data_IF_348350419871
#
_entry.id   IF_348350419871
#
_cell.length_a   1.000
_cell.length_b   1.000
_cell.length_c   1.000
_cell.angle_alpha   90.00
_cell.angle_beta   90.00
_cell.angle_gamma   90.00
#
_symmetry.space_group_name_H-M   'P 1'
#
loop_
_entity.id
_entity.type
_entity.pdbx_description
1 polymer ?
#
# COMPACT_ATOMS: atom_id res chain seq x y z
N UNK A 1 -19.82 17.69 18.08
CA UNK A 1 -19.57 16.43 17.57
C UNK A 1 -18.84 17.09 15.83
N UNK A 2 -17.80 16.92 15.64
CA UNK A 2 -16.96 17.61 14.35
C UNK A 2 -16.80 16.97 13.26
N UNK A 3 -17.32 17.33 12.31
CA UNK A 3 -17.47 17.34 10.74
C UNK A 3 -16.37 15.78 10.82
N UNK A 4 -15.41 15.50 10.90
CA UNK A 4 -14.53 14.90 11.54
C UNK A 4 -14.49 13.16 11.80
N UNK A 5 -16.07 13.44 12.44
CA UNK A 5 -16.19 12.14 12.62
C UNK A 5 -17.11 11.04 12.21
N UNK A 6 -17.25 11.67 10.85
CA UNK A 6 -17.83 10.64 9.81
C UNK A 6 -16.74 9.70 9.14
N UNK A 7 -15.71 10.36 9.45
CA UNK A 7 -14.33 9.59 8.84
C UNK A 7 -13.93 9.17 9.70
N UNK A 8 -13.83 7.53 9.37
CA UNK A 8 -13.32 6.40 10.18
C UNK A 8 -11.80 6.55 9.82
N UNK A 9 -10.59 5.97 11.29
CA UNK A 9 -9.13 6.28 10.75
C UNK A 9 -8.53 7.67 10.76
N UNK A 10 -7.81 7.07 10.03
CA UNK A 10 -6.79 8.49 9.77
C UNK A 10 -6.10 9.83 10.66
N UNK A 11 -6.21 9.30 12.10
CA UNK A 11 -6.43 10.15 13.25
C UNK A 11 -5.25 11.64 13.13
N UNK A 12 -4.04 10.88 12.48
CA UNK A 12 -2.83 11.95 12.12
C UNK A 12 -3.42 13.31 11.07
N UNK A 13 -4.07 12.73 10.09
CA UNK A 13 -4.50 13.23 9.18
C UNK A 13 -5.99 14.50 9.25
N UNK A 14 -6.53 14.03 10.56
CA UNK A 14 -7.63 14.45 10.61
C UNK A 14 -7.15 15.33 11.86
N UNK A 15 -6.27 15.29 12.38
CA UNK A 15 -5.75 16.38 13.41
C UNK A 15 -5.00 17.81 12.73
N UNK A 16 -4.32 17.29 11.34
CA UNK A 16 -3.75 18.63 10.58
C UNK A 16 -4.29 18.96 10.01
N UNK A 17 -6.16 18.59 9.43
CA UNK A 17 -7.27 19.07 8.76
C UNK A 17 -7.89 20.19 9.83
N UNK A 18 -8.04 19.42 10.90
CA UNK A 18 -8.12 20.58 12.45
C UNK A 18 -7.67 21.57 12.52
N UNK A 19 -6.36 21.56 12.33
CA UNK A 19 -5.71 22.73 12.69
C UNK A 19 -5.59 23.86 11.74
N UNK A 20 -6.01 23.23 10.10
CA UNK A 20 -5.80 24.13 9.29
C UNK A 20 -7.11 25.09 9.34
N UNK A 21 -8.49 23.76 9.53
CA UNK A 21 -9.57 24.74 9.79
C UNK A 21 -9.56 25.71 11.08
N UNK A 22 -9.24 25.60 11.73
CA UNK A 22 -8.76 26.48 13.47
C UNK A 22 -7.78 27.61 12.80
N UNK A 23 -6.96 27.32 12.01
CA UNK A 23 -6.20 28.85 11.39
C UNK A 23 -7.30 29.47 10.51
N UNK A 24 -8.09 28.72 9.18
CA UNK A 24 -9.02 29.59 8.58
C UNK A 24 -10.31 30.42 9.66
N UNK A 25 -10.92 29.82 10.72
CA UNK A 25 -11.33 30.26 11.55
C UNK A 25 -11.07 31.39 12.57
N UNK A 26 -9.46 31.41 13.09
CA UNK A 26 -9.02 32.18 14.50
C UNK A 26 -7.90 32.95 13.40
N UNK A 27 -7.80 33.43 12.27
CA UNK A 27 -6.72 33.99 11.52
C UNK A 27 -6.09 35.09 12.53
N UNK A 28 -6.24 35.88 13.24
CA UNK A 28 -6.32 37.21 13.85
C UNK A 28 -4.87 36.32 14.99
N UNK A 29 -5.37 35.48 15.58
CA UNK A 29 -4.54 34.39 16.26
C UNK A 29 -3.04 33.75 16.00
N UNK A 30 -3.48 33.63 15.46
CA UNK A 30 -1.71 32.81 13.85
C UNK A 30 -0.84 34.21 13.31
N UNK A 31 -1.70 35.27 12.81
CA UNK A 31 -1.06 36.44 12.45
C UNK A 31 -0.18 37.15 13.78
N UNK A 32 -0.99 36.73 15.01
CA UNK A 32 0.07 37.82 16.12
C UNK A 32 0.57 37.38 16.18
N UNK A 33 0.97 35.84 16.18
CA UNK A 33 2.19 34.88 16.66
C UNK A 33 2.81 34.78 15.36
N UNK A 34 3.14 35.89 14.67
CA UNK A 34 3.81 35.76 13.16
C UNK A 34 3.62 34.68 11.98
N UNK A 35 2.96 33.79 12.49
CA UNK A 35 2.54 32.67 11.62
C UNK A 35 1.58 33.52 10.05
N UNK A 36 1.77 32.39 8.69
CA UNK A 36 1.24 33.05 7.46
C UNK A 36 0.38 31.63 6.96
N UNK A 37 -0.69 32.08 6.68
CA UNK A 37 -1.87 31.18 6.62
C UNK A 37 -1.64 30.37 4.88
N UNK A 38 -1.86 29.40 5.24
CA UNK A 38 -1.78 28.36 3.41
C UNK A 38 -2.57 28.78 2.33
N UNK A 39 -2.17 29.28 0.89
CA UNK A 39 -3.27 29.77 0.37
C UNK A 39 -4.00 28.69 -0.58
N UNK A 40 -3.56 27.27 0.32
CA UNK A 40 -4.38 26.43 -0.38
C UNK A 40 -4.12 24.61 0.10
N UNK A 41 -4.53 23.36 0.03
CA UNK A 41 -4.62 21.96 0.63
C UNK A 41 -4.72 21.17 -0.63
N UNK A 42 -3.48 20.29 -1.00
CA UNK A 42 -3.96 19.39 -1.94
C UNK A 42 -4.18 18.21 -0.99
N UNK A 43 -5.31 17.32 -0.95
CA UNK A 43 -5.21 16.12 -0.63
C UNK A 43 -4.98 14.94 -2.14
N UNK A 44 -3.89 14.64 -1.69
CA UNK A 44 -3.92 12.65 -2.77
C UNK A 44 -3.54 12.08 -2.66
N UNK A 45 -3.65 11.40 -3.34
CA UNK A 45 -3.40 9.84 -3.20
C UNK A 45 -4.85 8.66 -3.76
N UNK A 46 -4.46 7.19 -3.94
CA UNK A 46 -4.77 6.34 -4.68
C UNK A 46 -6.31 6.38 -4.53
N UNK A 47 -7.63 6.16 -5.43
CA UNK A 47 -8.50 5.96 -5.72
C UNK A 47 -9.39 5.34 -4.26
N UNK A 48 -10.44 5.45 -3.58
CA UNK A 48 -11.12 5.03 -2.76
C UNK A 48 -10.46 5.24 -1.34
N UNK A 49 -9.44 6.06 -1.42
CA UNK A 49 -8.98 6.80 0.23
C UNK A 49 -9.87 7.73 1.05
N UNK A 50 -10.87 8.11 0.41
CA UNK A 50 -11.74 9.36 1.17
C UNK A 50 -11.39 10.59 0.64
N UNK A 51 -10.87 10.82 0.05
CA UNK A 51 -10.60 12.23 0.05
C UNK A 51 -11.09 13.67 -0.16
N UNK A 52 -12.57 13.02 -1.19
CA UNK A 52 -13.43 13.80 -1.35
C UNK A 52 -14.52 13.56 -0.17
N UNK A 53 -14.48 12.85 0.84
CA UNK A 53 -15.35 13.10 2.43
C UNK A 53 -14.21 13.82 3.06
N UNK A 54 -12.99 13.36 3.20
CA UNK A 54 -12.45 14.16 3.81
C UNK A 54 -12.36 16.18 3.49
N UNK A 55 -12.59 16.35 2.25
CA UNK A 55 -12.43 17.32 1.94
C UNK A 55 -13.56 18.25 2.26
N UNK A 56 -15.14 17.04 1.60
CA UNK A 56 -15.96 17.91 2.48
C UNK A 56 -16.07 17.98 4.18
N UNK A 57 -15.62 17.22 4.82
CA UNK A 57 -15.74 17.17 5.92
C UNK A 57 -15.29 18.15 6.82
N UNK A 58 -13.67 18.88 5.63
CA UNK A 58 -12.59 19.92 5.75
C UNK A 58 -13.63 21.67 5.92
N UNK A 59 -14.55 21.23 4.65
CA UNK A 59 -15.44 22.55 4.16
C UNK A 59 -16.55 22.61 4.80
N UNK A 60 -17.10 21.67 5.51
CA UNK A 60 -18.28 22.05 6.86
C UNK A 60 -17.63 22.02 7.94
N UNK A 61 -16.81 21.63 8.72
CA UNK A 61 -15.67 21.97 9.56
C UNK A 61 -15.25 23.47 9.22
N UNK A 62 -14.93 24.11 8.60
CA UNK A 62 -14.44 24.99 8.78
C UNK A 62 -15.68 25.78 8.60
N UNK A 63 -16.77 25.89 8.62
CA UNK A 63 -17.94 26.94 8.09
C UNK A 63 -18.02 27.62 7.18
N UNK A 64 -17.35 27.96 6.61
CA UNK A 64 -16.98 28.89 5.23
C UNK A 64 -17.98 28.94 3.98
N UNK A 65 -18.23 29.60 3.45
CA UNK A 65 -19.10 29.87 2.32
C UNK A 65 -18.40 29.04 0.96
N UNK A 66 -18.47 28.13 0.30
CA UNK A 66 -17.72 27.08 -0.41
C UNK A 66 -18.40 26.85 -1.67
N UNK A 67 -17.45 26.98 -2.61
CA UNK A 67 -17.92 26.61 -4.30
C UNK A 67 -17.19 25.26 -4.63
N UNK A 68 -17.89 24.46 -5.54
CA UNK A 68 -17.19 23.62 -5.55
C UNK A 68 -17.64 23.52 -7.00
N UNK A 69 -15.84 23.05 -8.19
CA UNK A 69 -15.72 23.00 -9.15
C UNK A 69 -15.48 21.45 -9.11
N UNK A 70 -16.29 20.93 -10.41
CA UNK A 70 -16.06 19.77 -10.25
C UNK A 70 -16.44 19.53 -11.88
N UNK A 71 -15.82 18.65 -12.92
CA UNK A 71 -15.76 18.51 -14.38
C UNK A 71 -16.70 17.55 -14.72
N UNK A 72 -18.31 18.87 -15.52
CA UNK A 72 -19.56 18.15 -15.43
C UNK A 72 -19.80 18.55 -16.99
N UNK A 73 -18.84 19.73 -17.75
CA UNK A 73 -19.51 20.08 -18.76
C UNK A 73 -18.44 19.86 -19.41
N UNK A 74 -18.52 20.27 -21.04
CA UNK A 74 -17.68 20.62 -22.18
C UNK A 74 -16.44 21.49 -21.93
N UNK A 75 -15.65 21.26 -22.56
CA UNK A 75 -14.43 22.63 -22.09
C UNK A 75 -14.55 23.89 -22.07
N UNK A 76 -15.26 24.21 -23.11
CA UNK A 76 -15.49 25.64 -23.19
C UNK A 76 -16.48 26.59 -22.26
N UNK A 77 -17.47 25.47 -21.86
CA UNK A 77 -18.33 26.05 -20.53
C UNK A 77 -17.55 25.65 -19.37
N UNK A 78 -16.99 24.40 -19.17
CA UNK A 78 -16.14 24.21 -18.14
C UNK A 78 -15.00 25.42 -17.60
N UNK A 79 -14.22 25.89 -18.47
CA UNK A 79 -13.33 27.06 -17.96
C UNK A 79 -14.45 28.17 -17.51
N UNK A 80 -14.99 28.45 -18.26
CA UNK A 80 -16.33 29.80 -17.67
C UNK A 80 -16.83 29.37 -16.67
N UNK A 81 -17.00 28.37 -16.34
CA UNK A 81 -17.51 27.48 -14.78
C UNK A 81 -15.99 28.43 -14.12
N UNK A 82 -15.24 27.38 -14.11
CA UNK A 82 -14.07 27.57 -13.38
C UNK A 82 -13.87 29.12 -13.20
N UNK A 83 -13.44 30.24 -13.76
CA UNK A 83 -13.26 31.55 -13.78
C UNK A 83 -14.73 32.36 -13.31
N UNK A 84 -15.88 31.99 -13.22
CA UNK A 84 -16.90 32.41 -12.48
C UNK A 84 -16.94 32.00 -11.25
N UNK A 85 -16.53 30.23 -10.81
CA UNK A 85 -16.11 29.96 -9.50
C UNK A 85 -15.75 30.77 -8.50
N UNK A 86 -14.30 31.22 -9.20
CA UNK A 86 -13.13 31.97 -8.13
C UNK A 86 -13.74 33.86 -8.22
N UNK A 87 -14.39 34.12 -9.08
CA UNK A 87 -14.75 35.38 -8.95
C UNK A 87 -15.97 35.25 -7.88
N UNK A 88 -16.73 34.44 -8.05
CA UNK A 88 -17.93 34.17 -6.74
C UNK A 88 -17.33 34.37 -5.39
N UNK A 89 -16.31 33.60 -5.05
CA UNK A 89 -15.57 32.88 -4.13
C UNK A 89 -14.76 34.36 -3.66
N UNK A 90 -14.17 34.86 -4.03
CA UNK A 90 -13.57 36.53 -4.07
C UNK A 90 -14.68 37.41 -3.61
N UNK A 91 -15.76 37.65 -4.13
CA UNK A 91 -17.25 38.71 -3.35
C UNK A 91 -17.32 37.73 -2.25
N UNK A 92 -17.76 36.82 -1.73
CA UNK A 92 -18.20 36.07 -0.68
C UNK A 92 -16.80 35.73 0.04
N UNK A 93 -15.96 35.99 0.28
CA UNK A 93 -14.63 35.84 0.85
C UNK A 93 -14.96 36.54 2.73
N UNK A 94 -14.57 36.10 3.63
CA UNK A 94 -13.55 34.14 3.49
C UNK A 94 -14.83 33.51 3.25
N UNK A 95 -13.96 32.89 1.96
CA UNK A 95 -14.66 31.33 1.23
C UNK A 95 -13.99 30.38 0.66
N UNK A 96 -14.21 29.34 0.37
CA UNK A 96 -13.47 28.33 0.12
C UNK A 96 -14.36 28.08 -1.22
N UNK A 97 -12.58 27.59 -1.93
CA UNK A 97 -13.20 26.82 -3.00
C UNK A 97 -12.71 25.22 -3.52
N UNK A 98 -13.32 24.77 -3.59
CA UNK A 98 -13.16 23.09 -3.92
C UNK A 98 -13.03 22.77 -5.39
N UNK A 99 -11.82 22.40 -5.53
CA UNK A 99 -11.75 21.31 -7.12
C UNK A 99 -11.45 20.29 -6.73
N UNK A 100 -12.79 19.40 -7.10
CA UNK A 100 -12.58 18.21 -6.81
C UNK A 100 -12.05 17.30 -7.98
N UNK A 101 -11.53 16.18 -7.44
CA UNK A 101 -10.85 15.69 -8.86
C UNK A 101 -10.16 16.46 -9.86
N UNK A 102 -8.89 17.05 -9.24
CA UNK A 102 -8.76 17.76 -10.30
C UNK A 102 -7.68 17.36 -11.17
N UNK A 103 -7.07 16.36 -10.77
CA UNK A 103 -6.42 15.22 -11.77
C UNK A 103 -6.86 15.18 -13.69
N UNK A 104 -8.13 15.19 -13.23
CA UNK A 104 -9.37 15.51 -14.56
C UNK A 104 -9.30 16.39 -15.59
N UNK A 105 -8.93 17.97 -14.67
CA UNK A 105 -8.69 18.65 -15.74
C UNK A 105 -8.08 19.81 -15.41
N UNK A 106 -6.64 19.53 -15.03
CA UNK A 106 -5.41 19.89 -14.88
C UNK A 106 -4.58 19.13 -14.64
N UNK A 107 -4.23 18.15 -15.47
CA UNK A 107 -2.80 17.50 -15.86
C UNK A 107 -2.13 17.88 -16.95
N UNK A 108 -0.82 17.09 -16.55
CA UNK A 108 0.29 17.45 -17.85
C UNK A 108 0.59 16.06 -18.42
N UNK A 109 -0.21 15.53 -19.02
CA UNK A 109 -0.53 14.39 -19.28
C UNK A 109 0.30 14.96 -20.92
N UNK A 110 1.21 13.79 -21.99
CA UNK A 110 1.64 13.87 -23.33
C UNK A 110 0.83 13.90 -24.00
N UNK A 111 -0.55 13.29 -24.20
CA UNK A 111 -1.80 13.08 -24.70
C UNK A 111 -2.77 14.63 -24.64
N UNK A 112 -2.72 14.83 -23.54
CA UNK A 112 -3.27 16.35 -23.25
C UNK A 112 -2.88 17.01 -22.73
N UNK A 113 -2.42 18.20 -23.31
CA UNK A 113 -1.97 19.44 -23.17
C UNK A 113 -3.32 20.25 -22.74
N UNK A 114 -3.90 20.23 -22.05
CA UNK A 114 -4.97 21.02 -21.79
C UNK A 114 -4.98 22.22 -21.02
N UNK A 115 -4.23 22.98 -21.89
CA UNK A 115 -3.51 24.40 -21.91
C UNK A 115 -4.93 25.24 -21.38
N UNK A 116 -6.07 25.10 -21.58
CA UNK A 116 -7.19 25.98 -21.10
C UNK A 116 -7.46 25.49 -19.92
N UNK A 117 -7.76 24.82 -19.45
CA UNK A 117 -8.63 24.27 -18.36
C UNK A 117 -7.36 25.09 -17.61
N UNK A 118 -6.33 24.11 -17.09
CA UNK A 118 -5.09 24.53 -16.34
C UNK A 118 -4.78 25.60 -16.11
N UNK A 119 -4.97 26.76 -17.03
CA UNK A 119 -4.38 27.99 -17.74
C UNK A 119 -5.46 28.72 -16.93
N UNK A 120 -6.41 28.36 -16.50
CA UNK A 120 -7.86 29.08 -15.82
C UNK A 120 -7.64 28.67 -14.72
N UNK A 121 -7.71 27.12 -14.06
CA UNK A 121 -7.08 26.90 -12.70
C UNK A 121 -6.06 28.18 -11.96
N UNK A 122 -5.36 27.72 -12.81
CA UNK A 122 -3.63 28.61 -12.04
C UNK A 122 -4.09 30.15 -12.42
N UNK A 123 -4.96 30.63 -12.93
CA UNK A 123 -5.20 32.10 -13.16
C UNK A 123 -6.20 32.60 -12.12
N UNK A 124 -7.15 31.50 -11.80
CA UNK A 124 -8.14 31.99 -10.40
C UNK A 124 -7.43 31.32 -9.33
N UNK A 125 -6.14 30.75 -9.05
CA UNK A 125 -5.14 30.54 -7.90
C UNK A 125 -4.90 31.84 -7.75
N UNK A 126 -4.12 32.17 -8.16
CA UNK A 126 -3.24 33.11 -8.09
C UNK A 126 -4.32 34.43 -8.10
N UNK A 127 -5.01 34.89 -9.07
CA UNK A 127 -6.31 35.85 -8.47
C UNK A 127 -6.71 36.28 -7.09
N UNK A 128 -6.86 35.04 -6.35
CA UNK A 128 -7.60 34.99 -5.27
C UNK A 128 -6.34 35.11 -3.92
N UNK A 129 -5.36 35.18 -4.41
CA UNK A 129 -4.32 35.31 -3.19
C UNK A 129 -4.69 36.28 -2.36
N UNK A 130 -4.23 36.20 -1.32
CA UNK A 130 -4.43 37.77 -0.38
C UNK A 130 -5.96 37.85 0.00
N UNK A 131 -6.71 37.78 -0.76
CA UNK A 131 -8.35 37.78 -0.99
C UNK A 131 -9.19 37.26 0.39
N UNK A 132 -8.26 36.28 1.15
CA UNK A 132 -9.38 35.55 1.89
C UNK A 132 -10.04 33.98 1.33
N UNK A 133 -9.65 33.46 -0.20
CA UNK A 133 -10.43 32.79 -0.29
C UNK A 133 -9.07 31.51 0.23
N UNK A 134 -9.53 30.63 0.75
CA UNK A 134 -9.41 29.39 0.72
C UNK A 134 -9.33 28.12 -0.51
N UNK A 135 -8.24 27.26 -1.27
CA UNK A 135 -8.44 26.78 -2.38
C UNK A 135 -7.84 25.65 -1.89
N UNK A 136 -8.93 24.12 -2.02
CA UNK A 136 -8.48 22.93 -1.74
C UNK A 136 -9.20 22.31 -2.52
N UNK A 137 -7.89 20.91 -3.04
CA UNK A 137 -8.14 20.08 -4.14
C UNK A 137 -8.05 18.62 -3.21
N UNK A 138 -8.34 17.78 -4.68
CA UNK A 138 -8.02 16.48 -4.27
C UNK A 138 -7.72 16.00 -6.10
N UNK A 139 -7.07 14.96 -6.07
CA UNK A 139 -6.25 14.27 -7.11
C UNK A 139 -5.88 12.78 -6.27
N UNK A 140 -6.10 12.27 -7.59
CA UNK A 140 -5.84 10.67 -7.05
C UNK A 140 -3.85 11.12 -7.77
N UNK A 141 -3.84 11.24 -8.60
CA UNK A 141 -1.68 11.23 -8.84
C UNK A 141 -1.59 12.70 -8.77
N UNK A 142 -1.11 13.27 -8.14
CA UNK A 142 -0.25 14.22 -7.64
C UNK A 142 0.78 14.14 -8.88
N UNK A 143 1.31 13.53 -9.64
CA UNK A 143 2.50 13.37 -10.25
C UNK A 143 2.08 14.14 -11.65
N UNK A 144 0.82 13.62 -11.95
CA UNK A 144 -0.42 14.50 -13.29
C UNK A 144 -0.50 15.74 -13.16
N UNK A 145 -0.39 16.51 -11.99
CA UNK A 145 -0.20 17.79 -12.18
C UNK A 145 0.84 18.20 -12.33
N UNK A 146 0.36 19.02 -13.34
CA UNK A 146 1.50 19.97 -13.57
C UNK A 146 2.52 20.48 -11.94
N UNK A 147 3.47 20.93 -12.02
CA UNK A 147 4.94 21.42 -11.47
C UNK A 147 4.64 22.72 -11.16
N UNK A 148 4.01 23.35 -12.02
CA UNK A 148 3.87 25.38 -11.30
C UNK A 148 2.02 25.56 -10.31
N UNK A 149 1.47 24.06 -10.50
CA UNK A 149 0.13 23.91 -9.27
C UNK A 149 0.95 23.61 -8.10
N UNK A 150 1.86 22.36 -7.87
CA UNK A 150 2.27 22.03 -7.14
C UNK A 150 3.53 23.16 -6.14
N UNK A 151 4.18 24.34 -6.84
CA UNK A 151 4.70 25.08 -6.16
C UNK A 151 4.35 25.94 -4.32
N UNK A 152 5.27 26.03 -4.01
CA UNK A 152 4.81 27.08 -3.10
C UNK A 152 4.05 28.57 -3.56
N UNK A 153 2.83 28.98 -2.79
CA UNK A 153 1.99 30.16 -3.12
C UNK A 153 0.86 29.71 -3.67
N UNK A 154 0.88 28.30 -3.77
CA UNK A 154 -0.67 28.00 -4.78
C UNK A 154 -0.97 26.70 -3.33
N UNK A 155 -0.76 25.32 -4.05
CA UNK A 155 -0.67 24.36 -2.76
C UNK A 155 0.11 24.61 -1.58
N UNK A 156 0.06 25.53 -0.81
CA UNK A 156 1.50 25.26 0.55
C UNK A 156 1.15 23.68 1.26
N UNK A 157 0.17 23.39 1.60
CA UNK A 157 -0.07 21.75 2.26
C UNK A 157 -0.51 20.81 1.06
N UNK A 158 0.39 19.68 1.69
CA UNK A 158 0.32 18.58 0.78
C UNK A 158 -0.19 17.56 1.18
N UNK A 159 -1.53 16.93 1.73
CA UNK A 159 -1.10 15.59 2.02
C UNK A 159 -1.60 14.47 1.22
N UNK A 160 -0.77 13.91 1.68
CA UNK A 160 -0.86 12.26 0.75
C UNK A 160 -1.62 11.19 1.71
N UNK A 161 -2.53 10.70 1.01
CA UNK A 161 -3.47 9.62 1.94
C UNK A 161 -2.76 8.28 1.09
N UNK A 162 -3.17 7.49 2.08
CA UNK A 162 -2.28 5.96 1.76
C UNK A 162 -3.50 5.13 2.33
N UNK A 163 -3.34 3.86 1.52
CA UNK A 163 -4.17 2.49 2.59
C UNK A 163 -3.90 2.48 3.86
N UNK A 164 -5.43 2.58 4.15
CA UNK A 164 -5.54 2.15 6.11
C UNK A 164 -4.23 1.17 6.57
N UNK A 165 -3.64 2.06 7.70
CA UNK A 165 -2.91 0.95 8.50
C UNK A 165 -3.92 -0.64 8.85
N UNK A 166 -3.50 -1.02 9.55
CA UNK A 166 -3.78 -2.10 10.15
C UNK A 166 -5.08 -2.18 11.10
N UNK A 167 -4.68 -0.84 12.05
CA UNK A 167 -5.60 -0.30 12.69
C UNK A 167 -6.94 0.56 12.55
N UNK A 168 -6.55 1.03 11.38
CA UNK A 168 -7.62 2.12 10.38
C UNK A 168 -8.29 1.16 9.66
N UNK A 169 -7.70 0.01 9.46
CA UNK A 169 -8.66 -1.12 8.74
C UNK A 169 -9.56 -1.78 9.39
N UNK A 170 -8.95 -2.06 10.60
CA UNK A 170 -10.04 -2.53 11.79
C UNK A 170 -11.30 -1.85 11.82
N UNK A 171 -10.57 -0.45 12.16
CA UNK A 171 -11.37 0.44 12.62
C UNK A 171 -13.01 0.45 11.82
N UNK A 172 -12.06 0.56 10.46
CA UNK A 172 -13.34 0.60 9.05
C UNK A 172 -14.02 -0.33 9.09
N UNK A 173 -13.38 -1.44 9.11
CA UNK A 173 -14.00 -2.79 9.24
C UNK A 173 -15.07 -3.06 10.18
N UNK A 174 -14.73 -2.92 11.20
CA UNK A 174 -15.90 -2.97 12.70
C UNK A 174 -17.17 -2.01 12.17
N UNK A 175 -16.59 -0.72 11.83
CA UNK A 175 -17.96 0.01 11.41
C UNK A 175 -19.11 -0.14 10.72
N UNK A 176 -18.33 -0.93 9.17
CA UNK A 176 -19.15 -0.91 8.04
C UNK A 176 -19.70 -2.64 9.09
N UNK A 177 -19.18 -3.40 9.82
CA UNK A 177 -19.98 -4.54 10.15
C UNK A 177 -21.19 -4.09 11.27
N UNK A 178 -21.00 -3.45 11.92
CA UNK A 178 -22.02 -2.87 12.99
C UNK A 178 -23.36 -2.88 12.69
N UNK A 179 -23.45 -2.54 11.09
CA UNK A 179 -24.98 -2.32 10.84
C UNK A 179 -25.57 -3.88 10.06
N UNK A 180 -24.49 -4.60 10.11
CA UNK A 180 -24.43 -6.09 9.45
C UNK A 180 -24.57 -7.16 10.44
N UNK A 181 -25.88 -7.96 10.02
CA UNK A 181 -26.09 -9.17 11.08
C UNK A 181 -24.16 -10.25 10.38
N UNK A 182 -23.61 -10.84 11.51
CA UNK A 182 -22.58 -11.30 11.72
C UNK A 182 -22.47 -12.42 12.19
N UNK A 183 -22.47 -13.73 12.10
CA UNK A 183 -21.89 -14.74 13.06
C UNK A 183 -20.75 -14.70 13.98
N UNK A 184 -20.79 -15.68 15.00
CA UNK A 184 -19.38 -15.29 15.50
C UNK A 184 -18.35 -16.33 15.27
N UNK A 185 -18.60 -17.15 13.66
CA UNK A 185 -17.51 -17.45 13.06
C UNK A 185 -16.45 -16.24 12.35
N UNK A 186 -16.58 -14.97 12.78
CA UNK A 186 -15.99 -14.20 12.12
C UNK A 186 -15.07 -13.46 12.55
N UNK A 187 -13.83 -14.27 12.30
CA UNK A 187 -12.47 -13.90 13.32
C UNK A 187 -12.07 -12.51 13.24
N UNK A 188 -11.96 -11.72 13.58
CA UNK A 188 -11.43 -9.72 12.96
C UNK A 188 -10.46 -10.03 12.46
N UNK A 189 -9.56 -10.37 13.27
CA UNK A 189 -7.86 -10.68 13.05
C UNK A 189 -7.44 -11.07 11.95
N UNK A 190 -8.17 -12.44 11.51
CA UNK A 190 -7.94 -13.11 10.01
C UNK A 190 -8.50 -12.32 9.36
N UNK A 191 -9.84 -11.46 9.06
CA UNK A 191 -10.18 -10.86 8.13
C UNK A 191 -9.56 -9.19 8.08
N UNK A 192 -9.12 -8.62 8.79
CA UNK A 192 -8.33 -7.63 8.72
C UNK A 192 -7.00 -7.65 8.11
N UNK A 193 -6.22 -9.02 8.30
CA UNK A 193 -5.23 -9.18 7.49
C UNK A 193 -5.39 -9.60 6.26
N UNK A 194 -6.45 -10.53 5.77
CA UNK A 194 -6.83 -10.91 4.53
C UNK A 194 -7.21 -9.69 3.80
N UNK A 195 -7.91 -8.57 4.07
CA UNK A 195 -8.18 -7.29 3.91
C UNK A 195 -6.75 -5.89 4.07
N UNK A 196 -6.13 -6.42 3.84
CA UNK A 196 -4.65 -5.78 4.14
C UNK A 196 -4.38 -5.49 2.84
N UNK A 197 -3.94 -3.61 2.95
CA UNK A 197 -3.40 -2.62 1.91
C UNK A 197 -4.75 -2.41 0.97
N UNK A 198 -5.94 -3.21 0.70
CA UNK A 198 -7.10 -2.34 0.47
C UNK A 198 -7.70 -1.16 1.13
N UNK A 199 -8.18 -0.13 0.09
CA UNK A 199 -8.58 0.84 -0.18
C UNK A 199 -9.79 1.18 0.85
N UNK A 200 -10.50 2.23 1.48
CA UNK A 200 -11.72 2.04 2.52
C UNK A 200 -12.77 1.70 1.86
N UNK A 201 -12.84 2.04 0.05
CA UNK A 201 -14.40 1.92 -0.88
C UNK A 201 -14.08 0.37 -0.99
N UNK A 202 -12.97 -0.11 -1.07
CA UNK A 202 -12.76 -1.69 -1.28
C UNK A 202 -12.88 -2.19 -0.08
N UNK A 203 -12.73 -1.88 1.48
CA UNK A 203 -13.18 -2.61 2.09
C UNK A 203 -15.04 -2.83 2.49
N UNK A 204 -15.11 -1.51 2.56
CA UNK A 204 -16.83 -1.17 2.20
C UNK A 204 -17.59 -2.13 1.08
N UNK A 205 -17.15 -2.12 -0.21
CA UNK A 205 -17.50 -3.15 -1.45
C UNK A 205 -17.48 -4.65 -0.80
N UNK A 206 -16.30 -5.17 -0.13
CA UNK A 206 -16.10 -6.52 -0.07
C UNK A 206 -17.32 -6.44 1.24
N UNK A 207 -17.40 -6.30 2.08
CA UNK A 207 -18.35 -6.20 3.67
C UNK A 207 -19.70 -6.40 2.77
N UNK A 208 -19.66 -5.34 1.78
CA UNK A 208 -21.15 -5.28 1.31
C UNK A 208 -21.28 -6.41 0.55
N UNK A 209 -20.44 -7.12 0.00
CA UNK A 209 -20.90 -8.43 -1.05
C UNK A 209 -20.62 -9.51 -0.12
N UNK A 210 -19.86 -9.76 0.80
CA UNK A 210 -20.33 -10.50 1.58
C UNK A 210 -21.91 -11.28 2.55
N UNK A 211 -22.10 -9.73 2.62
CA UNK A 211 -23.34 -9.84 3.02
C UNK A 211 -24.37 -9.81 2.02
N UNK A 212 -24.49 -9.73 0.75
CA UNK A 212 -25.05 -10.13 -0.58
C UNK A 212 -25.03 -11.48 -0.73
N UNK A 213 -23.96 -12.08 -0.45
CA UNK A 213 -23.92 -13.43 -0.53
C UNK A 213 -24.65 -14.36 0.25
N UNK A 214 -24.01 -14.24 1.61
CA UNK A 214 -25.13 -14.38 2.72
C UNK A 214 -26.58 -14.50 3.08
N UNK A 215 -26.86 -13.48 2.38
CA UNK A 215 -28.32 -13.16 2.17
C UNK A 215 -29.02 -14.07 1.09
N UNK A 216 -28.08 -14.10 -0.12
CA UNK A 216 -28.33 -14.93 -1.42
C UNK A 216 -28.58 -16.05 -0.78
N UNK A 217 -27.81 -17.03 -0.01
CA UNK A 217 -27.56 -18.06 0.58
C UNK A 217 -28.44 -18.33 1.60
N UNK A 218 -29.14 -17.53 1.99
CA UNK A 218 -30.62 -17.27 3.22
C UNK A 218 -29.95 -17.60 4.76
N UNK A 219 -29.08 -17.39 4.70
CA UNK A 219 -28.15 -17.07 6.04
C UNK A 219 -28.64 -16.45 6.71
N UNK A 220 -28.37 -16.64 8.45
CA UNK A 220 -29.15 -16.08 9.03
C UNK A 220 -27.90 -14.34 9.65
N UNK A 221 -26.54 -14.78 8.94
CA UNK A 221 -25.42 -13.71 9.20
C UNK A 221 -24.72 -14.81 8.15
N UNK A 222 -23.73 -13.10 7.64
CA UNK A 222 -22.35 -12.97 7.39
C UNK A 222 -21.75 -14.30 8.33
N UNK A 223 -20.66 -15.28 7.70
CA UNK A 223 -19.63 -16.11 8.00
C UNK A 223 -18.63 -15.92 7.56
N UNK A 224 -17.20 -16.33 8.00
CA UNK A 224 -15.87 -16.34 7.70
C UNK A 224 -15.97 -16.74 6.06
N UNK A 225 -16.67 -17.82 5.64
CA UNK A 225 -16.41 -18.27 4.45
C UNK A 225 -17.30 -17.50 3.32
N UNK A 226 -17.90 -16.65 3.99
CA UNK A 226 -18.80 -15.78 2.73
C UNK A 226 -17.81 -14.78 2.54
N UNK A 227 -16.88 -14.33 3.93
CA UNK A 227 -16.06 -13.19 3.87
C UNK A 227 -14.67 -13.56 2.66
N UNK A 228 -14.14 -15.22 2.96
CA UNK A 228 -13.04 -15.14 2.65
C UNK A 228 -13.33 -15.73 0.59
N UNK A 229 -14.43 -16.16 0.70
CA UNK A 229 -14.93 -16.38 -0.85
C UNK A 229 -15.01 -14.78 -1.60
N UNK A 230 -15.77 -13.68 -0.95
CA UNK A 230 -15.65 -12.54 -1.54
C UNK A 230 -14.42 -11.64 -1.39
N UNK A 231 -13.37 -12.08 -0.50
CA UNK A 231 -12.23 -11.29 -1.12
C UNK A 231 -11.03 -12.42 -1.75
N UNK A 232 -11.34 -13.40 -2.21
CA UNK A 232 -10.42 -14.18 -3.07
C UNK A 232 -11.20 -14.11 -4.25
N UNK A 233 -12.10 -13.93 -4.64
CA UNK A 233 -13.18 -13.21 -5.93
C UNK A 233 -12.16 -11.93 -6.20
N UNK A 234 -12.71 -10.94 -5.62
CA UNK A 234 -12.30 -9.92 -5.47
C UNK A 234 -11.25 -9.08 -5.81
N UNK A 235 -10.25 -9.66 -4.69
CA UNK A 235 -9.29 -9.17 -5.45
C UNK A 235 -8.10 -10.06 -6.23
N UNK A 236 -8.34 -11.22 -6.17
CA UNK A 236 -7.45 -12.40 -6.57
C UNK A 236 -8.18 -12.82 -7.97
N UNK A 237 -9.31 -12.72 -7.92
CA UNK A 237 -9.88 -13.05 -9.25
C UNK A 237 -10.11 -14.68 -9.02
N UNK A 238 -10.40 -15.13 -8.15
CA UNK A 238 -10.17 -16.37 -7.67
C UNK A 238 -11.86 -17.01 -7.95
N UNK A 239 -11.52 -18.61 -8.29
CA UNK A 239 -12.46 -19.05 -8.81
C UNK A 239 -13.29 -19.89 -7.88
N UNK A 240 -14.52 -20.09 -7.52
CA UNK A 240 -15.27 -20.75 -6.40
C UNK A 240 -14.59 -22.30 -6.24
N UNK A 241 -14.61 -22.75 -7.55
CA UNK A 241 -14.30 -23.80 -8.01
C UNK A 241 -12.73 -24.32 -8.01
N UNK A 242 -12.17 -25.44 -7.48
CA UNK A 242 -11.11 -26.03 -8.02
C UNK A 242 -11.09 -26.56 -9.16
N UNK A 243 -10.84 -26.65 -10.42
CA UNK A 243 -10.73 -27.09 -11.62
C UNK A 243 -10.34 -28.66 -11.21
N UNK A 244 -11.22 -29.64 -12.17
CA UNK A 244 -10.95 -30.99 -12.39
C UNK A 244 -9.61 -31.37 -12.76
N UNK A 245 -8.20 -31.49 -11.52
CA UNK A 245 -7.09 -31.74 -11.78
C UNK A 245 -6.67 -33.22 -10.70
N UNK A 246 -5.77 -33.93 -11.05
CA UNK A 246 -5.39 -34.58 -10.29
C UNK A 246 -5.08 -34.78 -8.72
N UNK A 247 -5.08 -35.43 -8.23
CA UNK A 247 -4.64 -35.39 -6.87
C UNK A 247 -3.28 -35.03 -6.17
N UNK A 248 -2.34 -35.28 -7.76
CA UNK A 248 -0.75 -35.52 -7.34
C UNK A 248 -0.92 -33.61 -8.14
N UNK A 249 -1.00 -33.22 -8.73
CA UNK A 249 -1.28 -31.67 -9.53
C UNK A 249 -1.59 -31.16 -7.91
N UNK A 250 -2.39 -31.16 -7.12
CA UNK A 250 -2.89 -30.92 -6.35
C UNK A 250 -1.93 -30.46 -4.99
N UNK A 251 -1.33 -31.53 -4.81
CA UNK A 251 -0.42 -31.81 -3.99
C UNK A 251 0.96 -31.07 -4.28
N UNK A 252 1.14 -31.32 -5.51
CA UNK A 252 2.58 -30.59 -6.04
C UNK A 252 1.96 -28.87 -6.24
N UNK A 253 1.04 -28.27 -6.31
CA UNK A 253 0.93 -26.74 -5.86
C UNK A 253 0.98 -26.31 -4.42
N UNK A 254 0.16 -27.37 -3.73
CA UNK A 254 0.11 -27.17 -2.07
C UNK A 254 1.36 -26.81 -1.54
N UNK A 255 2.03 -28.24 -2.37
CA UNK A 255 3.65 -28.12 -1.82
C UNK A 255 4.69 -26.67 -2.16
N UNK A 256 4.46 -26.33 -3.44
CA UNK A 256 5.21 -24.95 -4.01
C UNK A 256 4.17 -23.99 -2.75
N UNK A 257 2.89 -23.66 -2.69
CA UNK A 257 2.34 -22.52 -1.93
C UNK A 257 3.07 -22.27 -0.39
N UNK A 258 2.67 -23.49 0.06
CA UNK A 258 3.35 -23.64 1.08
C UNK A 258 5.12 -23.64 1.32
N UNK A 259 5.92 -24.07 0.08
CA UNK A 259 7.40 -23.18 0.08
C UNK A 259 7.63 -21.98 0.37
N UNK A 260 6.42 -21.09 -0.13
CA UNK A 260 6.84 -19.80 0.00
C UNK A 260 6.30 -19.43 1.23
N UNK A 261 5.26 -20.15 1.87
CA UNK A 261 4.71 -19.89 3.51
C UNK A 261 5.92 -20.17 4.09
N UNK A 262 6.23 -21.28 3.95
CA UNK A 262 7.07 -21.59 5.35
C UNK A 262 8.49 -20.78 4.91
N UNK A 263 9.15 -20.18 4.22
CA UNK A 263 10.00 -19.31 3.98
C UNK A 263 9.96 -18.05 4.50
N UNK A 264 8.51 -17.13 4.13
CA UNK A 264 8.01 -16.23 4.45
C UNK A 264 7.97 -16.26 6.17
N UNK A 265 7.38 -17.26 6.83
CA UNK A 265 6.87 -17.25 8.11
C UNK A 265 8.49 -17.33 9.09
N UNK A 266 9.73 -17.71 8.16
CA UNK A 266 10.86 -18.02 8.73
C UNK A 266 11.59 -16.61 8.86
N UNK A 267 11.38 -16.40 7.84
CA UNK A 267 12.52 -14.52 7.59
C UNK A 267 11.61 -13.73 8.38
N UNK A 268 10.18 -14.00 8.36
CA UNK A 268 9.51 -12.66 8.61
C UNK A 268 8.07 -13.68 9.40
N UNK A 269 8.17 -13.88 11.04
CA UNK A 269 6.95 -14.49 11.47
C UNK A 269 5.99 -13.78 11.47
N UNK A 270 4.72 -14.06 11.29
CA UNK A 270 3.58 -13.90 11.50
C UNK A 270 3.14 -12.72 10.07
N UNK A 271 3.85 -12.71 8.71
CA UNK A 271 3.73 -11.86 7.76
C UNK A 271 2.76 -12.69 6.51
N UNK A 272 2.25 -13.71 6.33
CA UNK A 272 1.64 -14.43 5.79
C UNK A 272 0.12 -14.29 6.33
N UNK A 273 -1.25 -13.60 5.84
CA UNK A 273 -2.40 -13.60 6.16
C UNK A 273 -2.86 -14.41 5.88
N UNK A 274 -3.24 -15.15 4.75
CA UNK A 274 -3.67 -16.16 4.17
C UNK A 274 -2.97 -16.53 3.11
N UNK A 275 -2.89 -18.55 2.70
CA UNK A 275 -2.82 -19.30 1.46
C UNK A 275 -3.75 -19.62 0.78
N UNK A 276 -3.95 -19.25 -0.59
CA UNK A 276 -5.12 -20.71 -0.94
C UNK A 276 -4.39 -21.29 -2.68
N UNK A 277 -4.92 -22.45 -2.64
CA UNK A 277 -4.86 -23.13 -3.75
C UNK A 277 -6.00 -22.60 -4.63
N UNK A 278 -6.83 -21.95 -4.61
CA UNK A 278 -7.79 -21.43 -5.74
C UNK A 278 -6.77 -21.35 -6.84
N UNK A 279 -7.49 -21.28 -8.38
CA UNK A 279 -6.92 -20.78 -9.07
C UNK A 279 -7.33 -19.02 -9.60
N UNK A 280 -6.47 -18.41 -9.64
CA UNK A 280 -6.21 -16.83 -10.04
C UNK A 280 -6.23 -16.70 -11.38
N UNK A 281 -7.44 -15.67 -12.11
CA UNK A 281 -7.58 -15.81 -13.50
C UNK A 281 -6.63 -14.44 -13.75
N UNK A 282 -6.31 -13.59 -13.01
CA UNK A 282 -5.31 -12.74 -13.08
C UNK A 282 -3.62 -12.99 -12.81
N UNK A 283 -3.33 -13.91 -12.21
CA UNK A 283 -1.86 -14.90 -11.98
C UNK A 283 -1.72 -15.81 -12.80
N UNK A 284 -2.27 -16.44 -13.42
CA UNK A 284 -2.43 -17.67 -14.09
C UNK A 284 -2.14 -18.53 -13.10
N UNK A 285 -1.99 -18.39 -12.14
CA UNK A 285 -1.13 -19.81 -11.25
C UNK A 285 -2.59 -20.67 -10.86
N UNK A 286 -1.66 -21.66 -10.19
CA UNK A 286 -3.09 -22.76 -9.50
C UNK A 286 -3.12 -22.61 -7.98
N UNK A 287 -2.23 -21.45 -7.65
CA UNK A 287 -2.32 -21.03 -5.66
C UNK A 287 -1.67 -19.82 -5.83
N UNK A 288 -1.64 -19.27 -4.64
CA UNK A 288 -0.85 -18.00 -4.26
C UNK A 288 -1.01 -17.54 -2.80
N UNK A 289 0.27 -16.77 -1.93
CA UNK A 289 0.12 -16.64 -0.85
C UNK A 289 -0.01 -15.36 -0.35
N UNK A 290 -0.72 -14.75 0.48
CA UNK A 290 -1.27 -13.09 0.59
C UNK A 290 -0.24 -12.76 1.92
N UNK A 291 1.06 -11.75 1.96
CA UNK A 291 1.48 -11.07 2.51
C UNK A 291 1.46 -9.55 3.06
N UNK A 292 0.92 -9.75 4.40
CA UNK A 292 0.44 -8.29 5.47
C UNK A 292 1.56 -7.71 5.61
N UNK A 293 2.89 -8.16 6.06
CA UNK A 293 4.09 -7.66 6.08
C UNK A 293 5.04 -7.07 4.92
N UNK A 294 5.48 -5.99 4.56
CA UNK A 294 6.92 -5.64 3.91
C UNK A 294 7.70 -6.29 4.02
N UNK A 295 8.66 -7.07 3.02
CA UNK A 295 9.62 -7.95 3.03
C UNK A 295 10.83 -6.90 2.32
N UNK A 296 12.13 -6.96 3.01
CA UNK A 296 12.86 -6.24 2.18
C UNK A 296 13.00 -7.16 0.69
N UNK A 297 13.95 -6.29 0.29
CA UNK A 297 13.78 -7.06 -1.00
C UNK A 297 14.92 -8.09 -1.57
N UNK A 298 15.95 -8.55 -0.63
CA UNK A 298 16.65 -9.92 -0.37
C UNK A 298 15.38 -10.81 -0.08
N UNK A 299 14.83 -10.17 1.06
CA UNK A 299 14.12 -11.41 1.70
C UNK A 299 12.69 -11.85 0.92
N UNK A 300 12.38 -11.10 -0.25
CA UNK A 300 11.48 -11.28 -1.25
C UNK A 300 11.88 -12.17 -1.73
N UNK A 301 13.02 -12.08 -2.27
CA UNK A 301 13.78 -12.77 -3.80
C UNK A 301 13.99 -14.24 -3.20
N UNK A 302 14.01 -14.62 -1.69
CA UNK A 302 14.20 -15.89 -0.88
C UNK A 302 12.92 -16.12 -0.76
N UNK A 303 11.93 -15.48 -0.72
CA UNK A 303 10.43 -15.99 -0.66
C UNK A 303 10.11 -16.67 -2.23
N UNK A 304 9.90 -15.44 -2.98
CA UNK A 304 9.89 -16.12 -4.36
C UNK A 304 10.47 -17.35 -4.73
N UNK A 305 11.72 -18.00 -3.92
CA UNK A 305 11.96 -19.09 -4.76
C UNK A 305 11.77 -20.06 -3.73
N UNK A 306 11.04 -19.65 -2.73
CA UNK A 306 10.47 -21.03 -1.70
C UNK A 306 9.83 -22.28 -2.24
N UNK A 307 8.69 -21.61 -3.36
CA UNK A 307 7.93 -22.60 -3.72
C UNK A 307 8.70 -23.77 -4.91
N UNK A 308 9.73 -23.14 -5.69
CA UNK A 308 10.37 -23.91 -6.66
C UNK A 308 11.37 -25.45 -5.72
N UNK A 309 11.75 -24.31 -4.49
CA UNK A 309 12.87 -25.04 -3.62
C UNK A 309 12.12 -26.20 -3.05
N UNK A 310 11.02 -26.38 -2.51
CA UNK A 310 10.17 -27.48 -1.80
C UNK A 310 9.96 -28.31 -3.02
N UNK A 311 9.48 -27.93 -4.07
CA UNK A 311 8.79 -29.21 -5.15
C UNK A 311 10.20 -29.75 -5.18
N UNK A 312 11.32 -29.12 -5.72
CA UNK A 312 12.49 -29.99 -5.98
C UNK A 312 13.34 -30.50 -5.31
N UNK A 313 12.67 -29.85 -3.96
CA UNK A 313 13.70 -30.98 -2.91
C UNK A 313 12.85 -32.24 -2.54
N UNK A 314 11.75 -32.31 -2.73
CA UNK A 314 10.73 -33.55 -2.94
C UNK A 314 10.54 -34.40 -3.54
N UNK A 315 10.64 -33.79 -5.12
CA UNK A 315 10.85 -34.77 -6.11
C UNK A 315 12.03 -34.33 -7.00
N UNK A 316 12.99 -35.12 -5.97
CA UNK A 316 14.70 -34.91 -6.50
C UNK A 316 14.45 -35.37 -8.22
N UNK A 317 15.24 -34.19 -9.04
CA UNK A 317 15.09 -34.11 -10.35
C UNK A 317 14.21 -34.02 -11.07
N UNK A 318 12.85 -33.49 -10.55
CA UNK A 318 11.89 -33.32 -11.65
C UNK A 318 12.08 -31.82 -11.28
N UNK A 319 11.74 -30.81 -12.64
CA UNK A 319 12.11 -29.19 -12.79
C UNK A 319 10.08 -28.92 -12.35
N UNK A 320 10.29 -27.96 -10.73
CA UNK A 320 9.42 -27.43 -10.97
C UNK A 320 8.26 -26.67 -12.21
N UNK A 321 7.45 -27.22 -13.05
CA UNK A 321 6.76 -26.52 -13.55
C UNK A 321 6.03 -24.88 -12.79
N UNK A 322 5.87 -23.94 -13.71
CA UNK A 322 4.83 -22.30 -13.08
C UNK A 322 6.04 -21.82 -12.42
N UNK A 323 6.89 -22.03 -12.24
CA UNK A 323 7.83 -21.24 -11.61
C UNK A 323 8.65 -20.21 -12.21
N UNK A 324 7.96 -19.92 -13.50
CA UNK A 324 8.73 -18.60 -14.19
C UNK A 324 8.55 -17.42 -13.51
N UNK A 325 7.12 -17.18 -13.22
CA UNK A 325 7.07 -15.62 -12.25
C UNK A 325 7.51 -15.82 -11.07
N UNK A 326 7.81 -16.74 -10.27
CA UNK A 326 8.58 -16.30 -9.41
C UNK A 326 10.39 -16.15 -9.52
N UNK A 327 10.65 -16.81 -10.42
CA UNK A 327 12.24 -17.05 -10.90
C UNK A 327 12.09 -14.82 -11.22
N UNK A 328 11.47 -15.07 -12.05
CA UNK A 328 11.60 -13.01 -12.30
C UNK A 328 11.87 -12.61 -11.14
N UNK A 329 10.52 -12.69 -10.45
CA UNK A 329 10.32 -11.93 -9.33
C UNK A 329 11.76 -11.51 -8.45
N UNK A 330 12.06 -12.58 -7.84
CA UNK A 330 13.53 -12.93 -7.41
C UNK A 330 14.52 -11.96 -8.67
N UNK A 331 14.40 -12.46 -9.37
CA UNK A 331 15.32 -11.47 -9.74
C UNK A 331 15.56 -10.01 -10.37
N UNK A 332 14.05 -9.25 -9.89
CA UNK A 332 13.78 -8.14 -10.10
C UNK A 332 13.78 -7.77 -9.11
N UNK A 333 13.63 -8.32 -7.80
CA UNK A 333 14.09 -7.99 -6.16
C UNK A 333 15.90 -7.75 -6.46
N UNK A 334 16.53 -8.69 -6.96
CA UNK A 334 18.00 -8.38 -6.57
C UNK A 334 18.35 -7.76 -7.86
N UNK A 335 17.92 -7.28 -8.38
CA UNK A 335 18.29 -5.88 -9.52
C UNK A 335 18.02 -4.65 -8.79
N UNK A 336 16.65 -4.61 -8.33
CA UNK A 336 16.09 -3.26 -7.54
C UNK A 336 17.06 -3.11 -6.17
N UNK A 337 17.71 -3.76 -5.83
CA UNK A 337 18.37 -4.24 -4.20
C UNK A 337 19.42 -3.43 -4.99
N UNK A 338 20.39 -4.04 -6.17
CA UNK A 338 21.47 -3.57 -6.69
C UNK A 338 21.42 -2.39 -6.98
N UNK A 339 20.39 -1.83 -7.94
CA UNK A 339 20.27 -0.19 -8.27
C UNK A 339 20.11 0.61 -7.38
N UNK A 340 19.30 0.15 -6.20
CA UNK A 340 18.90 1.29 -5.12
C UNK A 340 19.26 1.14 -3.81
N UNK A 341 19.92 -0.31 -3.36
CA UNK A 341 21.48 -0.30 -2.09
C UNK A 341 22.80 0.10 -2.89
N UNK A 342 22.99 -0.18 -3.81
CA UNK A 342 24.06 -0.26 -4.08
C UNK A 342 24.85 -2.04 -3.41
N UNK A 343 24.20 -2.65 -3.79
CA UNK A 343 24.76 -4.31 -2.96
C UNK A 343 25.31 -4.62 -4.60
N UNK A 344 25.79 -5.83 -3.98
CA UNK A 344 26.91 -6.77 -5.20
C UNK A 344 27.82 -6.12 -5.68
N UNK A 345 28.73 -5.17 -5.17
CA UNK A 345 30.13 -4.41 -5.62
C UNK A 345 29.81 -3.19 -6.60
N UNK A 346 28.41 -2.84 -6.63
CA UNK A 346 27.87 -1.61 -7.37
C UNK A 346 27.78 -0.65 -6.69
N UNK A 347 28.17 -0.43 -5.43
CA UNK A 347 27.81 0.82 -4.23
C UNK A 347 27.72 2.00 -4.44
N UNK A 348 28.32 2.36 -5.54
CA UNK A 348 28.83 3.62 -6.26
C UNK A 348 28.50 4.12 -7.85
N UNK A 349 27.58 3.06 -8.48
CA UNK A 349 27.16 2.88 -9.33
C UNK A 349 25.65 2.92 -9.19
N UNK A 350 25.00 3.57 -9.62
CA UNK A 350 23.34 4.12 -10.36
C UNK A 350 23.50 3.17 -11.25
N UNK A 351 23.00 2.05 -11.05
CA UNK A 351 22.01 1.17 -12.08
C UNK A 351 21.10 1.23 -12.85
N UNK A 352 20.61 2.71 -12.77
CA UNK A 352 18.74 2.63 -12.65
C UNK A 352 18.69 2.38 -14.27
N UNK A 353 17.73 1.06 -14.44
CA UNK A 353 17.29 0.31 -15.41
C UNK A 353 16.25 1.09 -16.49
N UNK A 354 16.24 2.14 -16.65
CA UNK A 354 15.52 3.05 -17.88
C UNK A 354 16.14 2.79 -19.19
N UNK A 355 17.63 2.83 -19.28
CA UNK A 355 17.67 2.52 -20.74
C UNK A 355 18.79 1.22 -20.47
N UNK A 356 18.52 0.17 -20.98
CA UNK A 356 19.56 -0.61 -21.75
C UNK A 356 20.31 -0.06 -22.29
N UNK A 357 20.31 0.78 -23.38
CA UNK A 357 21.39 1.34 -24.17
C UNK A 357 22.79 2.34 -23.77
N UNK A 358 22.51 2.55 -22.33
CA UNK A 358 23.55 3.50 -21.87
C UNK A 358 24.72 2.54 -21.06
N UNK A 359 24.07 1.25 -20.82
CA UNK A 359 25.63 0.63 -19.69
C UNK A 359 26.33 -0.23 -21.50
N UNK A 360 27.55 0.00 -20.66
CA UNK A 360 28.69 -0.64 -21.24
C UNK A 360 28.31 -2.24 -21.36
N UNK A 361 28.31 -2.91 -22.89
CA UNK A 361 28.30 -4.47 -22.69
C UNK A 361 29.06 -5.15 -21.37
N UNK A 362 30.51 -4.93 -20.85
CA UNK A 362 31.39 -5.24 -19.60
C UNK A 362 30.34 -4.88 -18.59
N UNK A 363 29.93 -3.87 -18.31
CA UNK A 363 29.16 -3.85 -17.23
C UNK A 363 27.49 -4.39 -17.08
N UNK A 364 26.86 -4.70 -18.48
CA UNK A 364 25.82 -5.80 -18.14
C UNK A 364 26.35 -7.18 -17.83
N UNK A 365 27.19 -7.02 -18.65
CA UNK A 365 27.66 -8.98 -18.22
C UNK A 365 28.66 -9.05 -16.73
N UNK A 366 28.86 -7.97 -16.03
CA UNK A 366 28.79 -8.28 -14.65
C UNK A 366 27.96 -7.76 -13.83
N UNK A 367 26.85 -7.12 -14.13
CA UNK A 367 25.58 -7.18 -13.20
C UNK A 367 24.61 -8.71 -13.63
N UNK A 368 24.81 -9.10 -14.90
CA UNK A 368 24.18 -10.64 -14.81
C UNK A 368 24.96 -11.85 -13.95
N UNK A 369 26.04 -11.51 -14.20
CA UNK A 369 27.06 -12.86 -13.29
C UNK A 369 26.81 -12.31 -11.51
N UNK A 370 26.52 -11.21 -11.11
CA UNK A 370 26.76 -10.84 -9.99
C UNK A 370 25.16 -11.28 -9.70
N UNK A 371 23.61 -10.84 -10.64
CA UNK A 371 22.45 -11.60 -10.12
C UNK A 371 22.62 -12.74 -10.47
N UNK A 372 22.76 -13.66 -11.18
CA UNK A 372 23.00 -15.13 -11.44
C UNK A 372 23.62 -15.85 -10.20
N UNK A 373 24.72 -15.37 -9.54
CA UNK A 373 25.66 -15.73 -8.13
C UNK A 373 24.67 -15.64 -7.05
N UNK A 374 23.68 -14.44 -6.80
CA UNK A 374 22.96 -14.09 -6.05
C UNK A 374 21.87 -14.84 -5.74
N UNK A 375 21.42 -15.34 -7.14
CA UNK A 375 19.92 -15.35 -7.26
C UNK A 375 20.30 -17.40 -6.48
N UNK A 376 21.59 -17.98 -7.02
CA UNK A 376 21.67 -19.54 -6.36
C UNK A 376 22.25 -18.99 -4.88
N UNK A 377 22.81 -18.10 -4.45
CA UNK A 377 23.01 -17.83 -2.98
C UNK A 377 21.74 -18.08 -2.57
N UNK A 378 20.72 -17.34 -2.72
CA UNK A 378 19.17 -16.86 -2.24
C UNK A 378 18.26 -18.32 -2.30
N UNK A 379 18.69 -18.91 -3.33
CA UNK A 379 18.37 -20.12 -3.59
C UNK A 379 18.72 -21.42 -3.10
N UNK A 380 19.62 -21.43 -2.58
CA UNK A 380 20.50 -22.45 -1.30
C UNK A 380 20.01 -21.82 -0.16
N UNK A 381 19.96 -20.74 0.75
CA UNK A 381 19.07 -20.35 1.59
C UNK A 381 17.75 -20.61 2.12
N UNK A 382 16.95 -20.51 0.62
CA UNK A 382 15.71 -20.76 0.51
C UNK A 382 15.81 -22.83 1.17
N UNK A 383 16.43 -23.19 0.46
CA UNK A 383 16.48 -24.77 0.63
C UNK A 383 16.57 -24.78 2.23
N UNK A 384 17.74 -24.54 2.47
CA UNK A 384 17.97 -24.66 3.96
C UNK A 384 17.12 -24.27 5.00
N UNK A 385 16.23 -23.11 4.99
CA UNK A 385 15.12 -22.72 5.55
C UNK A 385 14.09 -23.99 5.60
N UNK A 386 13.82 -24.32 4.13
CA UNK A 386 12.89 -25.55 4.60
C UNK A 386 12.95 -26.50 5.01
N UNK A 387 14.41 -27.22 4.86
CA UNK A 387 14.86 -28.40 5.50
C UNK A 387 14.78 -28.13 6.97
N UNK A 388 15.46 -26.95 7.65
CA UNK A 388 14.69 -26.69 8.77
C UNK A 388 13.68 -26.85 9.66
N UNK A 389 13.07 -26.37 8.61
CA UNK A 389 11.50 -26.14 8.71
C UNK A 389 10.58 -27.25 8.27
N UNK A 390 10.94 -28.86 7.91
CA UNK A 390 10.53 -29.76 7.34
C UNK A 390 8.90 -30.39 8.00
N UNK A 391 9.11 -30.12 9.05
CA UNK A 391 7.35 -30.77 9.87
C UNK A 391 6.64 -29.56 9.56
N UNK A 392 7.01 -28.21 9.96
CA UNK A 392 5.89 -27.69 9.32
C UNK A 392 5.78 -27.29 7.86
N UNK A 393 6.30 -27.69 6.94
CA UNK A 393 6.13 -27.53 5.51
C UNK A 393 5.52 -28.67 5.05
N UNK A 394 5.40 -29.71 5.66
CA UNK A 394 4.65 -31.24 5.27
C UNK A 394 3.05 -30.74 6.07
N UNK A 395 2.87 -30.33 7.34
CA UNK A 395 1.88 -30.20 7.94
C UNK A 395 1.00 -28.84 7.02
N UNK A 396 1.37 -27.48 6.57
CA UNK A 396 1.33 -26.32 6.12
C UNK A 396 0.79 -27.29 4.43
N UNK A 397 1.25 -28.31 3.57
CA UNK A 397 0.87 -28.56 2.93
C UNK A 397 -0.20 -29.74 2.50
N UNK A 398 -0.30 -30.39 3.82
CA UNK A 398 -1.24 -31.42 3.95
C UNK A 398 -3.02 -30.44 3.79
N UNK A 399 -2.39 -29.67 5.03
CA UNK A 399 -3.92 -28.32 5.52
C UNK A 399 -4.12 -27.70 4.58
N UNK A 400 -3.20 -27.27 3.33
CA UNK A 400 -3.96 -26.98 2.20
C UNK A 400 -4.30 -27.66 1.31
N UNK A 401 -3.97 -29.03 0.95
CA UNK A 401 -4.48 -30.07 -0.04
C UNK A 401 -6.15 -30.11 0.81
N UNK A 402 -6.13 -30.26 2.02
CA UNK A 402 -7.62 -30.54 3.01
C UNK A 402 -8.63 -29.48 2.64
N UNK A 403 -7.90 -28.34 2.93
CA UNK A 403 -8.78 -26.86 2.85
C UNK A 403 -8.88 -25.96 2.15
N UNK A 404 -8.23 -26.30 1.23
CA UNK A 404 -7.93 -25.21 -0.09
C UNK A 404 -7.51 -23.78 0.47
N UNK A 405 -7.86 -23.23 1.88
CA UNK A 405 -7.81 -22.35 1.84
C UNK A 405 -7.22 -22.19 3.29
N UNK A 406 -6.24 -21.62 3.70
CA UNK A 406 -5.30 -21.36 5.23
C UNK A 406 -5.40 -19.92 5.41
N UNK A 407 -6.20 -19.52 6.71
CA UNK A 407 -6.14 -18.17 7.32
C UNK A 407 -4.97 -18.07 8.38
N UNK A 408 -4.94 -16.54 8.79
CA UNK A 408 -3.54 -16.88 9.42
C UNK A 408 -3.66 -17.61 10.79
N UNK A 409 -4.79 -17.15 11.21
CA UNK A 409 -5.19 -18.50 12.27
C UNK A 409 -4.75 -19.66 12.36
N UNK A 410 -5.20 -20.09 11.44
CA UNK A 410 -4.87 -21.60 11.09
C UNK A 410 -3.15 -21.72 10.86
N UNK A 411 -2.73 -20.95 10.18
CA UNK A 411 -1.41 -20.98 9.93
C UNK A 411 -0.38 -20.94 11.62
N UNK A 412 -1.00 -19.57 12.09
CA UNK A 412 -0.49 -20.05 13.23
C UNK A 412 -0.46 -20.95 14.28
N UNK A 413 -1.68 -21.86 14.42
CA UNK A 413 -2.02 -22.64 14.88
C UNK A 413 -1.43 -24.10 14.19
N UNK A 414 -1.22 -24.56 12.79
CA UNK A 414 -0.19 -25.25 12.56
C UNK A 414 1.22 -25.27 12.78
N UNK A 415 1.56 -24.08 13.06
CA UNK A 415 3.40 -23.70 13.67
C UNK A 415 3.34 -23.76 14.69
N UNK A 416 2.40 -23.38 15.89
CA UNK A 416 2.69 -23.51 17.37
C UNK A 416 2.72 -25.48 17.55
N UNK A 417 2.19 -25.91 16.20
CA UNK A 417 2.40 -27.60 16.68
C UNK A 417 3.57 -27.96 15.81
N UNK A 418 4.10 -27.46 14.98
CA UNK A 418 5.24 -27.88 14.55
C UNK A 418 6.40 -28.18 15.30
N UNK A 419 6.43 -26.25 16.37
CA UNK A 419 7.71 -25.63 17.15
C UNK A 419 7.44 -26.70 18.09
N UNK A 420 6.48 -27.36 18.77
CA UNK A 420 6.51 -28.30 19.61
C UNK A 420 7.29 -30.04 19.16
N UNK A 421 7.01 -30.39 17.83
CA UNK A 421 7.24 -31.50 17.57
C UNK A 421 9.07 -31.29 16.83
N UNK A 422 9.16 -30.06 16.78
CA UNK A 422 10.27 -30.04 16.19
C UNK A 422 10.85 -28.50 16.75
N UNK A 423 11.85 -28.53 18.04
CA UNK A 423 12.38 -27.11 18.75
C UNK A 423 13.99 -26.65 17.60
N UNK A 424 14.23 -27.40 16.65
CA UNK A 424 14.95 -26.53 16.00
C UNK A 424 14.23 -25.83 15.21
N UNK A 425 12.59 -25.82 14.91
CA UNK A 425 11.83 -24.88 14.21
C UNK A 425 12.19 -23.36 15.01
N UNK A 426 13.39 -22.85 14.50
CA UNK A 426 14.02 -21.29 15.02
C UNK A 426 13.62 -21.21 14.06
N UNK A 427 12.91 -19.57 14.54
CA UNK A 427 12.51 -18.05 14.08
C UNK A 427 14.07 -17.84 14.15
N UNK A 428 15.09 -17.34 12.93
CA UNK A 428 15.87 -16.55 13.23
C UNK A 428 15.17 -15.16 13.98
N UNK A 429 15.52 -15.23 15.14
CA UNK A 429 14.62 -14.19 16.10
C UNK A 429 14.79 -12.70 15.50
N UNK A 430 13.82 -12.51 15.86
CA UNK A 430 13.80 -10.71 15.03
C UNK A 430 14.49 -10.35 16.56
N UNK A 431 15.55 -10.54 16.32
CA UNK A 431 16.49 -9.65 17.17
C UNK A 431 17.17 -8.74 16.06
N UNK A 432 16.16 -7.14 16.01
CA UNK A 432 16.33 -6.24 15.54
C UNK A 432 15.49 -5.55 15.24
N UNK A 433 14.00 -5.43 14.77
CA UNK A 433 13.10 -4.61 15.13
C UNK A 433 12.06 -4.90 15.52
N UNK A 434 11.75 -4.08 16.94
CA UNK A 434 11.06 -3.81 17.57
C UNK A 434 10.00 -3.44 16.29
N UNK A 435 8.35 -3.93 16.11
CA UNK A 435 7.37 -3.61 15.86
C UNK A 435 6.86 -2.42 16.07
N UNK A 436 7.30 -2.09 17.34
CA UNK A 436 7.32 -0.69 17.83
C UNK A 436 7.29 0.96 17.47
N UNK A 437 8.83 0.76 16.78
CA UNK A 437 9.62 1.40 16.32
C UNK A 437 8.77 1.85 14.53
N UNK A 438 8.02 0.83 14.05
CA UNK A 438 7.83 1.21 12.85
C UNK A 438 6.27 2.41 13.24
N UNK A 439 6.05 2.12 14.15
CA UNK A 439 5.03 3.05 13.97
C UNK A 439 4.58 4.60 14.52
N UNK A 440 6.09 4.97 14.84
CA UNK A 440 6.00 6.05 15.30
C UNK A 440 7.48 6.87 14.28
N UNK A 441 7.54 6.65 13.23
CA UNK A 441 7.90 7.36 12.23
C UNK A 441 7.06 8.40 11.70
N UNK A 442 6.95 10.04 11.96
CA UNK A 442 6.39 10.34 11.20
C UNK A 442 7.10 10.68 9.89
N UNK A 443 6.62 11.28 8.96
CA UNK A 443 7.30 10.90 7.34
C UNK A 443 8.85 12.60 7.97
N UNK A 444 9.67 11.82 8.09
CA UNK A 444 10.73 12.96 7.95
C UNK A 444 10.66 13.45 6.65
N UNK A 445 10.73 14.86 6.49
CA UNK A 445 11.76 15.04 5.29
C UNK A 445 12.64 14.65 5.18
N UNK A 446 13.04 13.66 4.07
CA UNK A 446 14.18 13.62 3.68
C UNK A 446 15.38 14.11 4.05
N UNK A 447 14.98 15.43 3.69
CA UNK A 447 16.63 16.63 3.77
C UNK A 447 16.89 16.72 5.12
N UNK A 448 15.81 16.29 6.21
CA UNK A 448 15.80 17.08 7.28
C UNK A 448 16.26 15.88 8.30
N UNK A 449 16.20 14.74 7.90
CA UNK A 449 17.36 13.02 8.24
C UNK A 449 18.48 13.44 8.12
N UNK A 450 18.60 13.72 6.25
CA UNK A 450 19.63 13.69 5.79
C UNK A 450 20.84 15.04 6.77
N UNK A 451 20.08 15.87 7.04
CA UNK A 451 20.67 17.16 7.81
C UNK A 451 20.92 16.57 8.86
N UNK A 452 20.06 15.78 9.90
CA UNK A 452 20.59 15.64 11.29
C UNK A 452 21.58 14.51 11.17
N UNK A 453 21.97 13.89 10.19
CA UNK A 453 22.48 12.61 9.93
C UNK A 453 24.15 13.22 9.62
N UNK A 454 24.04 14.25 9.34
CA UNK A 454 25.30 14.98 8.50
C UNK A 454 25.52 15.50 9.74
N UNK A 455 24.93 16.44 10.70
CA UNK A 455 25.40 17.25 11.86
C UNK A 455 25.63 15.82 12.98
N UNK A 456 25.44 14.94 13.26
CA UNK A 456 25.61 13.92 13.78
C UNK A 456 27.08 13.63 13.98
N UNK A 457 27.72 13.30 12.30
CA UNK A 457 28.94 12.66 12.19
C UNK A 457 29.74 14.60 11.88
N UNK A 458 29.11 15.42 12.04
CA UNK A 458 30.59 16.71 12.33
C UNK A 458 30.34 16.44 13.73
N UNK A 459 29.60 16.26 14.51
CA UNK A 459 29.77 16.48 16.20
C UNK A 459 30.74 14.93 16.53
N UNK A 460 30.38 14.01 15.98
CA UNK A 460 31.70 12.70 16.18
C UNK A 460 32.91 13.15 15.47
N UNK A 461 33.02 13.66 14.17
CA UNK A 461 34.54 14.14 14.38
C UNK A 461 35.06 15.17 14.74
N UNK A 462 34.06 16.43 15.64
CA UNK A 462 34.80 17.42 16.62
C UNK A 462 35.34 16.67 17.74
N UNK A 463 34.50 15.93 18.04
CA UNK A 463 34.74 14.98 19.22
C UNK A 463 36.17 13.98 19.11
N UNK A 464 36.22 13.72 18.39
CA UNK A 464 37.53 12.78 17.73
C UNK A 464 38.54 13.37 17.74
N UNK A 465 38.73 15.30 16.70
CA UNK A 465 39.69 15.93 16.79
C UNK A 465 40.39 16.81 18.36
N UNK A 466 39.72 16.64 19.28
CA UNK A 466 39.30 17.09 20.85
C UNK A 466 40.42 15.89 21.55
N UNK A 467 39.90 14.96 21.13
CA UNK A 467 40.69 13.92 22.21
C UNK A 467 42.61 13.19 21.41
#
# INVERSE_FOLDING_TARGET
MNAFDKVIGYKATKRELLQLCDMLRNREIYEEMGARLPHGLLLYGDPGLGKTLLARCFVEESGLHTITVRRDKGSDAFIDGITQAFASAKTKAPSIVLLDDMDKFANEDDTHCDAPEYAAVQAGIDDVKDTGVFVIATANDIRKLPSSLRRSGRFDRKIGLQAPTASDAEEIITHYLKTKQVSDSVNMEDLTRMMRYNSCAELETILNEAAVRAAFARKTGIDMEDMVSVVLKQQYGAQEDMPRVSDEVIEKVALHEAGHLVVCEALCPGSVGFASLLPSDENRCGGFIHCCKGASDSQSAIIALGGKAAVETRYAGQVAEGCSDDIACAVNCIREAAAKEGTLGFSLLNVESDSSSDMSESLNARSEAAVQAELERYYGKARALLAQNEVFLKEITEALVMKKTLLYSDIQAIRGTAVKKNPAVTCEAASRYDAAEIENFPPEDPEEAMRQKIMRKLEEAERRRCS
#
